data_IF_998757529874
#
_entry.id   IF_998757529874
#
_cell.length_a   1.000
_cell.length_b   1.000
_cell.length_c   1.000
_cell.angle_alpha   90.00
_cell.angle_beta   90.00
_cell.angle_gamma   90.00
#
_symmetry.space_group_name_H-M   'P 1'
#
loop_
_entity.id
_entity.type
_entity.pdbx_description
1 polymer ?
#
# COMPACT_ATOMS: atom_id res chain seq x y z
N UNK A 1 5.18 -46.69 30.73
CA UNK A 1 5.76 -46.36 29.67
C UNK A 1 5.57 -44.77 29.29
N UNK A 2 6.50 -43.82 29.23
CA UNK A 2 6.01 -42.61 29.01
C UNK A 2 5.84 -42.16 27.55
N UNK A 3 4.97 -41.86 27.15
CA UNK A 3 4.83 -41.45 25.73
C UNK A 3 5.25 -39.86 25.87
N UNK A 4 6.26 -39.34 25.38
CA UNK A 4 6.81 -37.92 24.98
C UNK A 4 6.52 -37.53 23.69
N UNK A 5 5.50 -36.43 24.45
CA UNK A 5 4.65 -35.40 23.12
C UNK A 5 5.77 -34.20 22.27
N UNK A 6 5.96 -34.92 21.38
CA UNK A 6 6.93 -33.95 20.47
C UNK A 6 5.92 -32.39 20.22
N UNK A 7 5.64 -31.45 20.29
CA UNK A 7 5.05 -30.30 19.87
C UNK A 7 5.77 -29.72 18.75
N UNK A 8 5.82 -29.59 17.66
CA UNK A 8 6.22 -29.09 16.82
C UNK A 8 6.06 -27.71 16.52
N UNK A 9 7.08 -26.68 16.80
CA UNK A 9 7.10 -25.21 16.96
C UNK A 9 7.19 -25.08 15.32
N UNK A 10 6.36 -24.82 14.63
CA UNK A 10 6.69 -24.06 13.35
C UNK A 10 6.74 -22.52 13.23
N UNK A 11 8.37 -22.28 13.29
CA UNK A 11 8.66 -20.57 13.11
C UNK A 11 7.75 -19.86 11.90
N UNK A 12 6.81 -19.04 12.34
CA UNK A 12 6.73 -17.90 11.54
C UNK A 12 7.31 -17.03 11.39
N UNK A 13 7.23 -17.13 9.87
CA UNK A 13 8.41 -16.04 9.49
C UNK A 13 7.46 -14.45 9.33
N UNK A 14 7.90 -13.84 10.33
CA UNK A 14 7.40 -12.39 10.22
C UNK A 14 8.08 -11.28 9.79
N UNK A 15 7.97 -11.48 7.70
CA UNK A 15 7.68 -10.55 7.11
C UNK A 15 7.81 -9.16 7.50
N UNK A 16 8.67 -8.26 7.86
CA UNK A 16 9.13 -6.78 8.17
C UNK A 16 7.90 -6.16 6.93
N UNK A 17 7.22 -5.05 7.13
CA UNK A 17 6.86 -4.57 6.07
C UNK A 17 7.43 -3.11 6.07
N UNK A 18 8.56 -3.08 5.35
CA UNK A 18 9.41 -2.16 4.80
C UNK A 18 8.81 -0.94 4.17
N UNK A 19 8.51 0.24 4.66
CA UNK A 19 8.25 1.44 4.31
C UNK A 19 9.25 1.82 2.99
N UNK A 20 8.55 1.99 1.75
CA UNK A 20 8.83 2.54 0.70
C UNK A 20 8.89 3.96 0.83
N UNK A 21 10.63 4.05 0.25
CA UNK A 21 10.59 5.71 -0.09
C UNK A 21 10.60 6.06 -1.42
N UNK A 22 9.25 7.02 -2.15
CA UNK A 22 9.64 6.91 -3.10
C UNK A 22 9.76 8.96 -3.50
N UNK A 23 10.74 8.82 -4.02
CA UNK A 23 10.78 10.06 -4.44
C UNK A 23 10.38 10.65 -6.36
N UNK A 24 9.78 12.01 -6.75
CA UNK A 24 8.92 12.29 -7.97
C UNK A 24 10.15 13.30 -8.42
N UNK A 25 10.26 13.16 -9.43
CA UNK A 25 11.28 14.33 -10.25
C UNK A 25 11.01 14.84 -11.31
N UNK A 26 10.25 15.66 -11.45
CA UNK A 26 9.55 16.05 -12.49
C UNK A 26 8.25 14.92 -12.85
N UNK A 27 8.44 14.36 -14.17
CA UNK A 27 7.41 13.28 -14.67
C UNK A 27 7.72 11.88 -13.80
N UNK A 28 8.83 12.13 -13.27
CA UNK A 28 9.76 10.37 -13.15
C UNK A 28 9.12 10.36 -11.39
N UNK A 29 8.96 9.15 -10.99
CA UNK A 29 8.90 8.30 -9.93
C UNK A 29 10.09 7.30 -9.54
N UNK A 30 10.69 7.44 -8.21
CA UNK A 30 11.98 6.55 -8.55
C UNK A 30 11.83 6.54 -6.77
N UNK A 31 11.70 5.07 -6.65
CA UNK A 31 11.22 4.29 -5.35
C UNK A 31 13.31 3.81 -4.98
N UNK A 32 13.15 3.94 -3.70
CA UNK A 32 14.56 3.01 -2.69
C UNK A 32 14.58 1.19 -2.85
N UNK A 33 13.93 0.89 -3.28
CA UNK A 33 13.36 -0.73 -3.60
C UNK A 33 13.21 -1.29 -5.29
N UNK A 34 13.83 0.23 -6.21
CA UNK A 34 14.22 0.07 -7.15
C UNK A 34 13.01 0.05 -8.43
N UNK A 35 11.75 0.34 -7.88
CA UNK A 35 10.72 0.51 -8.54
C UNK A 35 10.80 2.08 -9.00
N UNK A 36 9.92 2.10 -10.74
CA UNK A 36 10.31 3.19 -10.69
C UNK A 36 9.14 3.63 -11.70
N UNK A 37 8.77 4.86 -11.88
CA UNK A 37 6.92 4.88 -12.67
C UNK A 37 7.72 6.24 -13.22
N UNK A 38 6.43 6.36 -14.31
CA UNK A 38 6.70 7.63 -15.48
C UNK A 38 5.55 7.87 -15.73
N UNK A 39 5.15 9.42 -15.02
CA UNK A 39 4.03 9.89 -15.17
C UNK A 39 3.79 10.41 -16.89
N UNK A 40 2.79 10.17 -17.41
CA UNK A 40 2.35 10.80 -19.20
C UNK A 40 0.98 11.15 -19.31
N UNK A 41 0.53 12.24 -18.95
CA UNK A 41 -0.58 12.77 -18.64
C UNK A 41 -1.46 12.20 -17.07
N UNK A 42 -2.52 11.59 -17.38
CA UNK A 42 -3.07 11.32 -16.32
C UNK A 42 -2.93 9.68 -16.22
N UNK A 43 -1.87 9.00 -17.01
CA UNK A 43 -1.53 7.75 -16.61
C UNK A 43 0.04 7.54 -15.76
N UNK A 44 -0.16 6.59 -15.13
CA UNK A 44 1.49 6.44 -14.31
C UNK A 44 1.78 5.17 -14.92
N UNK A 45 2.85 4.55 -15.22
CA UNK A 45 3.27 3.40 -16.05
C UNK A 45 4.36 2.91 -15.18
N UNK A 46 4.41 2.05 -14.63
CA UNK A 46 5.29 1.59 -13.65
C UNK A 46 6.47 0.59 -14.53
N UNK A 47 7.80 0.30 -13.77
CA UNK A 47 8.77 -0.34 -14.19
C UNK A 47 8.46 -1.66 -14.18
N UNK A 48 7.51 -2.35 -13.49
CA UNK A 48 7.21 -3.84 -13.37
C UNK A 48 5.92 -3.66 -14.04
N UNK A 49 6.01 -3.36 -15.07
CA UNK A 49 4.36 -3.53 -15.75
C UNK A 49 3.17 -3.05 -15.45
N UNK A 50 3.19 -2.70 -14.73
CA UNK A 50 1.97 -1.64 -13.88
C UNK A 50 1.54 -0.66 -14.38
N UNK A 51 0.28 -0.35 -14.34
CA UNK A 51 -0.40 1.00 -14.25
C UNK A 51 -1.14 1.61 -13.77
N UNK A 52 -1.21 2.76 -13.60
CA UNK A 52 -2.68 3.69 -12.45
C UNK A 52 -2.90 4.91 -13.79
N UNK A 53 -4.43 5.12 -13.92
CA UNK A 53 -4.89 5.79 -14.43
C UNK A 53 -5.77 6.72 -13.92
N UNK A 54 -5.85 8.37 -13.86
CA UNK A 54 -6.23 8.71 -12.60
C UNK A 54 -7.27 9.53 -13.84
N UNK A 55 -8.80 9.36 -13.07
CA UNK A 55 -10.01 10.09 -13.64
C UNK A 55 -11.15 11.51 -12.73
N UNK A 56 -10.61 11.86 -12.39
CA UNK A 56 -11.15 12.70 -11.56
C UNK A 56 -10.64 12.61 -10.17
N UNK A 57 -11.52 12.28 -9.50
CA UNK A 57 -11.61 11.52 -8.31
C UNK A 57 -11.13 10.00 -7.97
N UNK A 58 -11.55 9.64 -9.02
CA UNK A 58 -11.25 7.95 -8.94
C UNK A 58 -9.56 7.74 -9.98
N UNK A 59 -8.86 6.87 -9.39
CA UNK A 59 -8.23 5.93 -9.50
C UNK A 59 -7.61 4.43 -10.34
N UNK A 60 -8.03 4.13 -11.29
CA UNK A 60 -7.31 2.68 -11.82
C UNK A 60 -6.57 1.78 -12.05
N UNK A 61 -6.10 0.68 -11.60
CA UNK A 61 -4.68 -0.19 -11.74
C UNK A 61 -5.23 -1.03 -12.93
N UNK A 62 -3.83 -1.33 -12.96
CA UNK A 62 -3.92 -2.46 -14.77
C UNK A 62 -4.36 -3.90 -14.16
N UNK A 63 -4.54 -4.08 -12.64
CA UNK A 63 -4.83 -5.31 -11.95
C UNK A 63 -6.18 -5.22 -12.08
N UNK A 64 -7.06 -3.81 -12.23
CA UNK A 64 -8.49 -4.24 -12.07
C UNK A 64 -9.13 -3.66 -10.73
N UNK A 65 -8.37 -3.86 -9.93
CA UNK A 65 -8.17 -2.25 -8.30
C UNK A 65 -8.65 -1.37 -8.67
N UNK A 66 -9.46 -0.20 -7.98
CA UNK A 66 -9.72 0.75 -8.28
C UNK A 66 -9.62 1.63 -7.02
N UNK A 67 -9.95 2.87 -6.57
CA UNK A 67 -10.22 3.72 -5.72
C UNK A 67 -11.02 5.04 -6.18
N UNK A 68 -12.00 5.50 -5.16
CA UNK A 68 -12.25 6.67 -5.35
C UNK A 68 -12.30 7.68 -3.94
N UNK A 69 -11.45 9.06 -4.22
CA UNK A 69 -11.56 10.00 -3.17
C UNK A 69 -12.68 10.72 -3.26
N UNK A 70 -13.39 11.19 -2.15
CA UNK A 70 -14.49 11.88 -2.20
C UNK A 70 -13.87 12.52 -0.44
N UNK A 71 -13.78 13.74 -0.07
CA UNK A 71 -13.26 14.27 0.83
C UNK A 71 -12.23 13.76 1.37
N UNK A 72 -12.18 13.63 2.66
CA UNK A 72 -11.06 12.67 3.27
C UNK A 72 -11.18 11.40 3.38
N UNK A 73 -11.76 10.89 2.70
CA UNK A 73 -12.00 9.56 2.46
C UNK A 73 -12.06 8.99 0.78
N UNK A 74 -11.14 7.63 1.26
CA UNK A 74 -10.82 7.06 -0.11
C UNK A 74 -11.44 5.32 -0.05
N UNK A 75 -12.39 4.93 -1.10
CA UNK A 75 -13.02 4.49 -1.46
C UNK A 75 -12.53 3.14 -2.25
N UNK A 76 -12.53 2.01 -1.90
CA UNK A 76 -11.84 0.88 -2.41
C UNK A 76 -12.63 -0.13 -2.91
N UNK A 77 -12.24 -0.44 -4.65
CA UNK A 77 -12.80 -1.39 -5.07
C UNK A 77 -13.19 -2.73 -4.46
N UNK A 78 -12.23 -3.03 -3.00
CA UNK A 78 -12.59 -4.54 -2.88
C UNK A 78 -14.27 -4.24 -1.54
N UNK A 79 -14.38 -2.86 -1.37
CA UNK A 79 -15.31 -2.43 -0.53
C UNK A 79 -14.64 -2.30 0.98
N UNK A 80 -13.56 -2.13 0.76
CA UNK A 80 -13.05 -1.33 2.23
C UNK A 80 -13.23 0.38 2.02
N UNK A 81 -12.46 1.26 2.98
CA UNK A 81 -12.49 2.82 2.78
C UNK A 81 -11.29 3.14 3.96
N UNK A 82 -10.52 3.73 4.04
CA UNK A 82 -9.77 4.79 4.55
C UNK A 82 -10.03 6.24 4.68
N UNK A 83 -9.47 6.58 5.90
CA UNK A 83 -9.29 7.97 6.08
C UNK A 83 -8.09 8.52 7.24
N UNK A 84 -7.60 9.56 6.33
CA UNK A 84 -6.52 9.66 6.86
C UNK A 84 -6.86 10.85 8.13
N UNK A 85 -6.00 10.67 9.43
CA UNK A 85 -6.37 12.13 10.35
C UNK A 85 -4.52 12.25 10.82
N UNK A 86 -4.10 13.03 10.50
CA UNK A 86 -2.87 13.68 11.06
C UNK A 86 -1.88 12.82 10.27
N UNK A 87 -0.96 11.83 11.04
CA UNK A 87 -0.06 10.97 10.10
C UNK A 87 -0.74 9.12 10.38
N UNK A 88 -1.83 9.49 10.74
CA UNK A 88 -2.36 7.81 11.28
C UNK A 88 -3.59 7.37 9.55
N UNK A 89 -3.56 6.81 9.51
CA UNK A 89 -4.74 6.13 7.90
C UNK A 89 -5.76 4.80 8.84
N UNK A 90 -6.84 5.28 9.16
CA UNK A 90 -8.16 4.14 9.62
C UNK A 90 -8.26 3.80 8.52
N UNK A 91 -8.24 2.63 8.66
CA UNK A 91 -9.02 1.25 7.33
C UNK A 91 -10.78 1.16 8.16
N UNK A 92 -11.91 1.22 7.19
CA UNK A 92 -13.08 0.33 7.38
C UNK A 92 -13.06 -1.00 8.20
N UNK A 93 -11.77 -1.61 7.87
CA UNK A 93 -11.66 -3.54 8.58
C UNK A 93 -11.30 -3.62 9.91
N UNK A 94 -10.66 -1.94 10.32
CA UNK A 94 -10.37 -1.97 11.85
C UNK A 94 -8.93 -1.76 11.89
N UNK A 95 -7.84 -2.01 10.68
CA UNK A 95 -6.96 -1.83 10.58
C UNK A 95 -6.66 -0.14 10.86
N UNK A 96 -5.26 -0.01 11.33
CA UNK A 96 -4.69 1.28 11.43
C UNK A 96 -3.02 1.25 11.04
N UNK A 97 -2.56 2.50 10.27
CA UNK A 97 -1.20 2.43 10.06
C UNK A 97 -1.12 3.86 10.14
N UNK A 98 -0.01 3.84 11.32
CA UNK A 98 0.50 5.09 11.32
C UNK A 98 2.24 5.46 10.50
N UNK A 99 2.13 6.48 9.99
CA UNK A 99 3.71 6.98 9.53
C UNK A 99 4.32 7.63 10.72
N UNK A 100 5.53 7.65 10.92
CA UNK A 100 6.92 8.29 11.56
C UNK A 100 7.69 8.24 11.31
N UNK A 101 8.23 9.90 10.96
CA UNK A 101 8.93 9.66 9.46
C UNK A 101 9.12 9.29 7.93
N UNK A 102 9.78 8.47 7.74
CA UNK A 102 9.82 7.88 6.55
C UNK A 102 9.35 5.96 6.67
N UNK A 103 8.84 5.82 8.08
CA UNK A 103 8.25 4.67 7.95
C UNK A 103 6.55 4.70 8.31
N UNK A 104 6.60 3.60 7.80
CA UNK A 104 4.72 3.01 8.42
C UNK A 104 4.59 2.22 9.15
N UNK A 105 3.73 2.34 10.21
CA UNK A 105 3.43 1.05 10.95
C UNK A 105 2.17 0.71 10.79
N UNK A 106 1.91 -0.53 11.01
CA UNK A 106 0.23 -0.65 11.15
C UNK A 106 -0.12 -1.86 12.25
N UNK A 107 -1.21 -1.88 12.68
CA UNK A 107 -1.55 -2.85 13.02
C UNK A 107 -1.87 -4.03 12.74
#
# INVERSE_FOLDING_TARGET
>A
MRSILTIAFSLLAVTAAHAENCQTIGNQIMCDNGLSGQRVGNNTYWSDGSSSQQLGSFTYNSDGTSSQQIGPHTYYSDGTSSQTIGNTTYFSDGRSCRRIGNQIYCD
#
